data_IF_097765462730
#
_entry.id   IF_097765462730
#
_cell.length_a   1.000
_cell.length_b   1.000
_cell.length_c   1.000
_cell.angle_alpha   90.00
_cell.angle_beta   90.00
_cell.angle_gamma   90.00
#
_symmetry.space_group_name_H-M   'P 1'
#
loop_
_entity.id
_entity.type
_entity.pdbx_description
1 polymer ?
#
# COMPACT_ATOMS: atom_id res chain seq x y z
N UNK A 1 -17.43 30.68 -14.49
CA UNK A 1 -16.47 29.87 -13.43
C UNK A 1 -15.30 30.69 -14.39
N UNK A 2 -14.18 31.10 -13.66
CA UNK A 2 -12.56 31.13 -14.71
C UNK A 2 -12.22 30.44 -14.44
N UNK A 3 -11.02 30.28 -15.53
CA UNK A 3 -10.43 29.24 -15.96
C UNK A 3 -9.49 28.49 -14.71
N UNK A 4 -9.03 29.36 -13.92
CA UNK A 4 -8.01 28.65 -12.54
C UNK A 4 -9.27 27.97 -12.02
N UNK A 5 -10.93 28.49 -11.49
CA UNK A 5 -11.22 27.97 -10.67
C UNK A 5 -11.70 26.55 -11.66
N UNK A 6 -11.91 26.37 -12.92
CA UNK A 6 -12.22 25.34 -13.44
C UNK A 6 -11.05 24.21 -13.76
N UNK A 7 -9.34 24.54 -13.71
CA UNK A 7 -8.51 23.93 -13.72
C UNK A 7 -8.45 23.39 -12.30
N UNK A 8 -8.52 24.01 -11.25
CA UNK A 8 -8.09 23.42 -9.79
C UNK A 8 -9.27 22.33 -9.35
N UNK A 9 -11.15 22.81 -9.64
CA UNK A 9 -11.83 21.61 -9.85
C UNK A 9 -11.24 20.18 -10.41
N UNK A 10 -11.17 19.86 -11.73
CA UNK A 10 -10.60 19.28 -12.41
C UNK A 10 -9.24 18.89 -11.79
N UNK A 11 -8.57 18.79 -11.39
CA UNK A 11 -6.88 18.60 -11.28
C UNK A 11 -7.15 17.98 -9.64
N UNK A 12 -7.70 18.69 -8.79
CA UNK A 12 -8.63 17.82 -7.30
C UNK A 12 -9.43 16.41 -7.27
N UNK A 13 -10.29 16.60 -8.51
CA UNK A 13 -11.02 15.65 -8.34
C UNK A 13 -10.50 14.23 -9.05
N UNK A 14 -9.49 14.60 -10.24
CA UNK A 14 -8.78 13.67 -10.51
C UNK A 14 -7.63 13.05 -9.52
N UNK A 15 -6.95 13.96 -9.05
CA UNK A 15 -6.13 13.52 -7.71
C UNK A 15 -6.89 13.30 -6.77
N UNK A 16 -7.45 13.37 -6.06
CA UNK A 16 -8.10 12.09 -5.21
C UNK A 16 -8.46 10.92 -6.08
N UNK A 17 -9.68 10.85 -6.94
CA UNK A 17 -10.05 9.59 -7.93
C UNK A 17 -8.83 8.84 -8.15
N UNK A 18 -7.26 9.46 -8.41
CA UNK A 18 -5.85 8.69 -9.34
C UNK A 18 -5.47 7.77 -7.71
N UNK A 19 -5.29 8.96 -6.73
CA UNK A 19 -5.16 8.49 -5.54
C UNK A 19 -5.67 7.15 -4.33
N UNK A 20 -7.08 7.57 -4.73
CA UNK A 20 -8.12 6.31 -4.26
C UNK A 20 -8.29 4.98 -5.08
N UNK A 21 -8.03 5.14 -6.28
CA UNK A 21 -7.69 3.68 -6.98
C UNK A 21 -6.17 3.37 -6.86
N UNK A 22 -5.53 4.00 -6.89
CA UNK A 22 -3.76 3.81 -6.36
C UNK A 22 -3.77 3.17 -5.42
N UNK A 23 -4.14 3.30 -4.21
CA UNK A 23 -3.94 2.80 -3.00
C UNK A 23 -4.49 1.14 -2.84
N UNK A 24 -5.72 0.64 -4.41
CA UNK A 24 -6.03 -0.91 -3.92
C UNK A 24 -4.89 -1.64 -4.02
N UNK A 25 -4.48 -1.62 -5.28
CA UNK A 25 -2.98 -2.50 -5.61
C UNK A 25 -1.87 -2.61 -4.16
N UNK A 26 -1.36 -1.94 -3.47
CA UNK A 26 -1.22 -2.17 -2.10
C UNK A 26 -1.23 -2.20 -1.27
N UNK A 27 -2.69 -2.44 -1.21
CA UNK A 27 -3.66 -2.51 0.29
C UNK A 27 -3.41 -4.32 -0.12
N UNK A 28 -4.32 -4.57 -1.56
CA UNK A 28 -4.48 -5.92 -1.29
C UNK A 28 -2.60 -7.08 -1.18
N UNK A 29 -2.07 -6.34 -1.78
CA UNK A 29 -0.56 -6.92 -1.89
C UNK A 29 0.11 -6.93 -0.33
N UNK A 30 -0.26 -5.93 0.56
CA UNK A 30 0.31 -5.94 1.46
C UNK A 30 -0.83 -7.15 2.88
N UNK A 31 -1.90 -6.67 2.64
CA UNK A 31 -3.02 -7.90 3.41
C UNK A 31 -2.78 -8.93 3.22
N UNK A 32 -2.10 -9.60 2.23
CA UNK A 32 -1.87 -10.68 1.27
C UNK A 32 -0.40 -11.72 2.62
N UNK A 33 0.20 -10.32 2.14
CA UNK A 33 1.79 -10.79 2.66
C UNK A 33 1.74 -10.84 4.28
N UNK A 34 1.14 -10.18 4.87
CA UNK A 34 0.60 -10.08 6.48
C UNK A 34 0.17 -11.32 6.76
N UNK A 35 -1.18 -11.79 6.03
CA UNK A 35 -2.19 -12.86 6.02
C UNK A 35 -0.65 -14.11 5.82
N UNK A 36 0.10 -14.52 4.69
CA UNK A 36 1.03 -15.29 5.02
C UNK A 36 2.25 -15.39 5.75
N UNK A 37 2.56 -14.24 6.19
CA UNK A 37 3.12 -14.49 7.79
C UNK A 37 2.83 -14.92 8.74
N UNK A 38 1.51 -14.25 9.17
CA UNK A 38 0.89 -15.18 10.41
C UNK A 38 1.01 -16.29 9.92
N UNK A 39 0.85 -17.05 8.90
CA UNK A 39 0.15 -18.46 9.07
C UNK A 39 1.88 -19.01 8.78
N UNK A 40 2.95 -18.49 8.38
CA UNK A 40 4.83 -18.67 8.37
C UNK A 40 5.05 -18.76 10.24
N UNK A 41 4.45 -17.56 10.79
CA UNK A 41 4.79 -17.61 12.19
C UNK A 41 3.50 -18.81 12.76
N UNK A 42 2.56 -19.21 12.63
CA UNK A 42 2.24 -20.31 13.26
C UNK A 42 2.59 -21.74 12.56
N UNK A 43 3.30 -21.75 11.85
CA UNK A 43 3.99 -22.95 11.33
C UNK A 43 5.60 -22.99 12.15
N UNK A 44 6.24 -21.72 12.16
CA UNK A 44 7.35 -21.67 12.57
C UNK A 44 7.63 -20.77 13.44
N UNK A 45 7.46 -20.94 15.05
CA UNK A 45 7.74 -20.16 16.16
C UNK A 45 8.89 -19.69 16.33
N UNK A 46 9.88 -20.58 16.05
CA UNK A 46 11.28 -19.80 16.52
C UNK A 46 11.61 -19.60 15.65
N UNK A 47 11.12 -19.09 14.11
CA UNK A 47 11.34 -18.49 13.13
C UNK A 47 11.33 -16.91 13.11
N UNK A 48 10.44 -15.97 14.45
CA UNK A 48 9.63 -15.41 14.01
C UNK A 48 10.46 -13.90 13.89
N UNK A 49 11.49 -13.96 14.85
CA UNK A 49 12.50 -12.78 14.07
C UNK A 49 12.81 -12.45 12.39
N UNK A 50 13.45 -13.09 12.08
CA UNK A 50 13.74 -13.38 10.76
C UNK A 50 12.37 -13.26 9.64
N UNK A 51 11.05 -13.71 9.81
CA UNK A 51 9.59 -14.03 9.26
C UNK A 51 9.37 -12.10 9.27
N UNK A 52 9.29 -11.85 10.64
CA UNK A 52 8.89 -10.10 10.87
C UNK A 52 9.73 -8.98 10.33
N UNK A 53 11.40 -9.53 10.14
CA UNK A 53 12.02 -8.71 9.66
C UNK A 53 12.21 -8.16 7.96
N UNK A 54 11.64 -10.03 7.47
CA UNK A 54 11.63 -9.82 6.13
C UNK A 54 10.42 -9.19 5.64
N UNK A 55 9.21 -9.29 6.65
CA UNK A 55 7.67 -8.83 5.96
C UNK A 55 8.08 -7.47 5.98
N UNK A 56 8.63 -6.86 7.19
CA UNK A 56 8.64 -5.57 7.18
C UNK A 56 9.48 -4.80 5.99
N UNK A 57 10.51 -5.28 5.38
CA UNK A 57 11.31 -5.18 4.10
C UNK A 57 10.38 -5.13 3.07
N UNK A 58 9.70 -6.32 2.57
CA UNK A 58 8.73 -6.17 1.78
C UNK A 58 7.81 -5.47 1.64
N UNK A 59 7.21 -5.21 3.16
CA UNK A 59 6.01 -4.07 2.68
C UNK A 59 6.32 -2.73 2.82
N UNK A 60 7.33 -2.39 3.27
CA UNK A 60 8.61 -1.30 2.52
C UNK A 60 8.67 -0.80 1.02
N UNK A 61 8.84 -1.70 0.42
CA UNK A 61 8.64 -1.71 -1.01
C UNK A 61 7.35 -1.39 -1.92
N UNK A 62 6.47 -2.11 -1.12
CA UNK A 62 5.09 -2.48 -1.34
C UNK A 62 4.83 -0.88 -1.57
N UNK A 63 4.75 -0.12 -0.21
CA UNK A 63 4.68 1.00 0.37
C UNK A 63 5.02 2.22 -0.56
N UNK A 64 6.64 1.96 -0.94
CA UNK A 64 6.77 3.10 -2.01
C UNK A 64 5.96 3.19 -3.64
N UNK A 65 5.30 1.82 -4.02
CA UNK A 65 4.68 2.06 -4.67
C UNK A 65 3.44 2.85 -4.33
N UNK A 66 2.74 2.83 -3.31
CA UNK A 66 1.64 3.29 -3.08
C UNK A 66 2.15 4.94 -2.99
N UNK A 67 3.18 4.98 -2.33
CA UNK A 67 3.45 6.62 -2.48
C UNK A 67 3.44 7.17 -3.24
N UNK A 68 3.80 7.14 -4.34
CA UNK A 68 4.33 7.22 -5.54
C UNK A 68 3.00 7.60 -6.85
#
# INVERSE_FOLDING_TARGET
MDNTTLVALISISVAGLTTGLGCIGPALAEGRSVANAMQSLAQQPDAASTITRTLFVGLAMIESIAIY
#
